data_IF_203032238783
#
_entry.id   IF_203032238783
#
_cell.length_a   1.000
_cell.length_b   1.000
_cell.length_c   1.000
_cell.angle_alpha   90.00
_cell.angle_beta   90.00
_cell.angle_gamma   90.00
#
_symmetry.space_group_name_H-M   'P 1'
#
loop_
_entity.id
_entity.type
_entity.pdbx_description
1 polymer ?
#
# COMPACT_ATOMS: atom_id res chain seq x y z
N UNK A 1 -9.06 -13.32 5.91
CA UNK A 1 -7.70 -14.37 5.78
C UNK A 1 -7.47 -14.38 6.90
N UNK A 2 -6.48 -15.61 6.70
CA UNK A 2 -5.08 -15.76 7.79
C UNK A 2 -3.90 -14.82 7.44
N UNK A 3 -3.56 -13.92 7.83
CA UNK A 3 -2.74 -12.81 7.17
C UNK A 3 -1.11 -13.49 7.71
N UNK A 4 -0.68 -13.62 6.90
CA UNK A 4 1.03 -13.97 7.64
C UNK A 4 1.60 -12.54 8.03
N UNK A 5 2.78 -13.26 9.14
CA UNK A 5 3.28 -12.02 10.31
C UNK A 5 4.20 -11.51 9.40
N UNK A 6 4.65 -11.45 8.22
CA UNK A 6 5.27 -10.65 6.96
C UNK A 6 4.98 -10.74 5.99
N UNK A 7 4.49 -9.83 5.28
CA UNK A 7 4.90 -9.72 3.72
C UNK A 7 5.72 -9.18 3.05
N UNK A 8 6.85 -9.70 2.48
CA UNK A 8 7.70 -8.99 1.49
C UNK A 8 7.66 -8.60 0.07
N UNK A 9 8.06 -7.58 0.10
CA UNK A 9 7.82 -6.84 -1.52
C UNK A 9 9.21 -6.73 -2.03
N UNK A 10 9.60 -7.22 -3.27
CA UNK A 10 10.08 -7.27 -4.28
C UNK A 10 10.02 -6.43 -6.00
N UNK A 11 11.09 -5.42 -6.14
CA UNK A 11 10.62 -4.61 -6.94
C UNK A 11 11.91 -4.99 -7.58
N UNK A 12 11.83 -4.82 -9.00
CA UNK A 12 12.87 -4.91 -10.07
C UNK A 12 12.78 -4.27 -11.48
N UNK A 13 13.63 -3.74 -12.27
CA UNK A 13 13.14 -3.54 -13.45
C UNK A 13 13.35 -4.81 -14.35
N UNK A 14 13.12 -4.36 -15.44
CA UNK A 14 13.21 -5.44 -16.38
C UNK A 14 14.25 -6.13 -16.93
N UNK A 15 15.87 -5.71 -16.30
CA UNK A 15 17.11 -6.07 -16.34
C UNK A 15 17.32 -7.24 -15.24
N UNK A 16 16.58 -6.93 -14.66
CA UNK A 16 16.37 -7.78 -13.00
C UNK A 16 17.24 -6.37 -11.75
N UNK A 17 17.31 -5.55 -11.86
CA UNK A 17 18.02 -4.22 -11.25
C UNK A 17 16.81 -3.89 -10.35
N UNK A 18 17.77 -3.89 -8.89
CA UNK A 18 16.56 -3.57 -7.91
C UNK A 18 16.14 -1.87 -8.14
N UNK A 19 14.87 -1.57 -7.61
CA UNK A 19 13.94 -0.36 -7.61
C UNK A 19 13.69 0.43 -6.69
N UNK A 20 14.49 1.45 -6.06
CA UNK A 20 14.10 2.10 -4.56
C UNK A 20 13.03 3.08 -4.90
N UNK A 21 12.39 3.59 -4.07
CA UNK A 21 11.41 4.68 -3.64
C UNK A 21 9.63 4.06 -4.49
N UNK A 22 9.70 2.91 -4.40
CA UNK A 22 8.21 2.50 -5.07
C UNK A 22 7.44 1.99 -3.69
N UNK A 23 6.16 2.42 -3.93
CA UNK A 23 5.65 2.49 -2.94
C UNK A 23 4.58 0.82 -3.86
N UNK A 24 4.04 0.08 -3.16
CA UNK A 24 3.01 -1.21 -3.78
C UNK A 24 2.05 -0.86 -3.15
N UNK A 25 0.42 -1.17 -3.61
CA UNK A 25 -0.81 -0.69 -3.18
C UNK A 25 -1.39 -2.50 -3.39
N UNK A 26 -1.53 -2.83 -2.38
CA UNK A 26 -2.63 -3.96 -2.06
C UNK A 26 -3.94 -3.50 -2.06
N UNK A 27 -4.88 -4.31 -2.93
CA UNK A 27 -6.07 -3.70 -2.96
C UNK A 27 -6.71 -4.91 -2.78
N UNK A 28 -7.38 -4.89 -1.62
CA UNK A 28 -7.73 -6.06 -0.38
C UNK A 28 -9.67 -5.78 -0.82
N UNK A 29 -10.31 -6.83 -0.45
CA UNK A 29 -11.46 -6.37 -0.67
C UNK A 29 -12.20 -7.59 0.72
N UNK A 30 -12.58 -7.15 1.10
CA UNK A 30 -13.47 -7.48 2.88
C UNK A 30 -15.21 -7.25 2.73
N UNK A 31 -15.62 -7.85 2.99
CA UNK A 31 -17.43 -7.33 2.59
C UNK A 31 -18.07 -7.19 1.85
N UNK A 32 -18.80 -6.48 1.20
CA UNK A 32 -19.74 -5.97 0.22
C UNK A 32 -19.68 -4.84 -0.54
N UNK A 33 -18.73 -4.18 0.00
CA UNK A 33 -18.18 -2.46 -0.07
C UNK A 33 -17.08 -2.40 -0.89
N UNK A 34 -16.12 -1.10 -0.20
CA UNK A 34 -15.17 -0.66 -0.99
C UNK A 34 -14.19 -1.49 -0.98
N UNK A 35 -13.02 -1.53 -1.64
CA UNK A 35 -11.47 -2.29 -1.06
C UNK A 35 -11.07 -0.98 -0.57
N UNK A 36 -10.33 -1.66 0.40
CA UNK A 36 -9.14 -1.73 1.07
C UNK A 36 -7.88 -1.23 0.47
N UNK A 37 -7.32 -0.08 0.76
CA UNK A 37 -5.99 0.15 0.60
C UNK A 37 -4.81 0.03 1.10
N UNK A 38 -4.07 -0.74 0.95
CA UNK A 38 -3.04 -1.22 1.88
C UNK A 38 -1.68 -0.89 1.37
N UNK A 39 -0.64 0.28 1.77
CA UNK A 39 0.42 0.40 1.40
C UNK A 39 1.82 0.25 1.87
N UNK A 40 2.83 -0.40 1.32
CA UNK A 40 4.13 -0.54 1.45
C UNK A 40 4.59 0.46 1.91
N UNK A 41 5.60 0.56 2.82
CA UNK A 41 7.06 1.53 2.56
C UNK A 41 7.11 1.32 1.55
N UNK A 42 8.23 2.65 1.21
CA UNK A 42 8.82 2.64 -0.06
C UNK A 42 9.77 1.75 -0.10
N UNK A 43 10.41 0.78 -1.27
CA UNK A 43 11.16 -0.12 -1.36
C UNK A 43 12.89 1.30 -1.25
N UNK A 44 13.54 -0.07 -0.14
CA UNK A 44 15.22 0.67 0.00
C UNK A 44 16.26 0.49 -1.79
N UNK A 45 17.27 0.82 -1.33
CA UNK A 45 18.11 0.39 -2.42
C UNK A 45 18.48 -1.15 -3.38
N UNK A 46 18.00 -1.67 -2.23
CA UNK A 46 17.98 -2.85 -2.62
C UNK A 46 16.90 -3.73 -3.46
N UNK A 47 15.87 -2.54 -3.46
CA UNK A 47 14.47 -3.02 -4.23
C UNK A 47 13.28 -3.85 -3.20
N UNK A 48 13.48 -3.74 -1.66
CA UNK A 48 12.80 -4.40 -0.98
C UNK A 48 12.05 -3.70 -0.45
N UNK A 49 10.82 -3.69 0.24
CA UNK A 49 10.17 -3.49 1.53
C UNK A 49 9.14 -4.88 2.05
N UNK A 50 8.99 -4.24 3.24
CA UNK A 50 8.24 -5.06 3.99
C UNK A 50 6.55 -4.75 4.97
N UNK A 51 5.78 -5.47 4.59
CA UNK A 51 4.41 -5.00 5.44
C UNK A 51 4.13 -5.88 6.39
N UNK A 52 4.23 -5.20 7.91
CA UNK A 52 3.97 -6.05 9.06
C UNK A 52 2.24 -6.62 8.90
N UNK A 53 2.47 -7.80 9.99
CA UNK A 53 0.99 -8.44 10.25
C UNK A 53 0.02 -6.63 10.90
N UNK A 54 1.10 -6.15 11.86
CA UNK A 54 0.08 -5.12 12.34
C UNK A 54 0.10 -3.86 11.82
N UNK A 55 1.05 -3.56 11.02
CA UNK A 55 0.97 -2.14 9.78
C UNK A 55 -0.33 -2.94 9.18
N UNK A 56 -0.45 -3.85 8.08
CA UNK A 56 -1.73 -4.16 7.79
C UNK A 56 -2.80 -3.88 8.36
N UNK A 57 -2.63 -4.52 9.13
CA UNK A 57 -3.94 -4.70 10.20
C UNK A 57 -4.53 -2.95 10.66
N UNK A 58 -3.81 -2.32 11.25
CA UNK A 58 -3.74 -0.87 11.33
C UNK A 58 -4.39 -0.30 10.24
N UNK A 59 -3.54 -0.19 8.93
CA UNK A 59 -3.74 0.85 7.81
C UNK A 59 -5.32 0.54 7.16
N UNK A 60 -5.83 -1.28 7.41
CA UNK A 60 -7.31 -1.70 7.42
C UNK A 60 -8.01 -1.28 8.20
N UNK A 61 -7.76 -0.98 9.53
CA UNK A 61 -8.24 -0.49 10.73
C UNK A 61 -8.86 1.17 10.36
N UNK A 62 -7.40 2.17 9.81
CA UNK A 62 -7.56 3.96 9.52
C UNK A 62 -8.88 3.88 8.71
N UNK A 63 -9.25 3.27 7.64
CA UNK A 63 -10.38 3.57 6.61
C UNK A 63 -11.80 3.51 7.48
N UNK A 64 -12.01 2.87 8.76
CA UNK A 64 -13.24 2.96 9.53
C UNK A 64 -13.16 4.70 9.68
N UNK A 65 -11.61 5.00 10.56
CA UNK A 65 -11.50 6.25 10.98
C UNK A 65 -11.20 7.41 9.60
N UNK A 66 -11.40 6.86 8.36
CA UNK A 66 -12.06 7.97 7.45
C UNK A 66 -13.10 8.12 7.16
N UNK A 67 -13.82 7.65 8.08
CA UNK A 67 -15.42 8.13 8.02
C UNK A 67 -16.29 8.07 6.51
N UNK A 68 -15.49 7.22 5.59
CA UNK A 68 -15.98 6.50 4.38
C UNK A 68 -16.86 5.29 5.15
N UNK A 69 -18.61 5.71 4.81
CA UNK A 69 -19.47 5.23 5.35
C UNK A 69 -20.08 3.51 4.67
N UNK A 70 -18.64 3.42 3.63
CA UNK A 70 -19.03 2.02 2.91
C UNK A 70 -17.43 1.13 3.34
N UNK A 71 -17.20 0.91 4.32
CA UNK A 71 -16.30 -0.26 4.56
C UNK A 71 -17.32 -1.01 5.53
N UNK A 72 -17.24 -2.36 5.44
CA UNK A 72 -18.28 -3.55 6.11
C UNK A 72 -17.52 -4.46 6.67
N UNK A 73 -16.00 -4.88 6.67
CA UNK A 73 -15.40 -6.02 6.57
C UNK A 73 -14.33 -5.97 7.81
N UNK A 74 -13.78 -6.91 8.25
CA UNK A 74 -12.63 -7.03 8.50
C UNK A 74 -11.63 -8.41 8.02
N UNK A 75 -10.33 -7.81 8.67
CA UNK A 75 -9.33 -8.72 8.02
C UNK A 75 -9.69 -10.41 8.11
N UNK A 76 -10.13 -10.86 9.33
CA UNK A 76 -10.18 -12.50 8.85
C UNK A 76 -11.65 -12.41 7.85
N UNK A 77 -12.57 -11.72 7.60
CA UNK A 77 -13.41 -11.72 6.66
C UNK A 77 -13.06 -11.18 5.58
N UNK A 78 -12.06 -10.52 5.45
CA UNK A 78 -11.64 -10.45 3.62
C UNK A 78 -10.47 -11.23 3.07
N UNK A 79 -11.06 -11.48 1.40
CA UNK A 79 -10.45 -12.03 0.45
C UNK A 79 -9.37 -12.46 0.71
N UNK A 80 -8.11 -13.09 0.47
CA UNK A 80 -7.28 -13.44 0.82
C UNK A 80 -6.50 -13.26 -0.79
N UNK A 81 -7.29 -13.40 -1.86
CA UNK A 81 -6.48 -12.62 -3.09
C UNK A 81 -6.60 -11.72 -3.16
N UNK A 82 -5.34 -10.91 -3.01
CA UNK A 82 -5.23 -9.11 -2.77
C UNK A 82 -4.98 -8.94 -4.50
N UNK A 83 -4.96 -7.43 -5.40
CA UNK A 83 -4.61 -7.37 -6.15
C UNK A 83 -3.06 -6.46 -6.07
N UNK A 84 -2.33 -6.65 -6.67
CA UNK A 84 -0.72 -5.70 -6.17
C UNK A 84 -0.67 -4.81 -7.41
N UNK A 85 -0.36 -3.54 -7.54
CA UNK A 85 0.00 -2.72 -7.98
C UNK A 85 0.82 -1.87 -7.52
N UNK A 86 1.09 -0.55 -8.26
CA UNK A 86 1.58 0.11 -7.87
C UNK A 86 0.64 1.16 -7.62
N UNK A 87 1.24 2.05 -6.45
CA UNK A 87 0.04 3.31 -5.83
C UNK A 87 0.77 4.44 -7.13
N UNK A 88 -0.37 4.88 -7.33
CA UNK A 88 -0.67 5.71 -7.95
C UNK A 88 -0.50 7.52 -7.80
N UNK A 89 0.36 8.38 -6.73
CA UNK A 89 0.39 9.44 -6.61
C UNK A 89 -0.38 10.63 -7.13
N UNK A 90 -0.74 10.59 -8.36
CA UNK A 90 -1.77 11.81 -9.02
C UNK A 90 -2.28 12.02 -8.35
N UNK A 91 -3.59 11.77 -7.56
CA UNK A 91 -4.70 12.31 -6.82
C UNK A 91 -4.57 13.25 -5.89
N UNK A 92 -2.70 12.67 -5.10
CA UNK A 92 -2.31 13.17 -3.63
C UNK A 92 -1.60 14.64 -4.41
N UNK A 93 -1.23 14.44 -5.60
CA UNK A 93 -0.16 15.71 -5.81
C UNK A 93 -1.40 16.32 -6.51
N UNK A 94 -2.56 16.16 -6.98
CA UNK A 94 -3.26 17.23 -7.74
C UNK A 94 -4.49 17.68 -6.53
N UNK A 95 -4.55 17.23 -5.27
CA UNK A 95 -5.32 18.05 -4.20
C UNK A 95 -4.51 17.79 -2.92
N UNK A 96 -3.88 18.14 -2.91
CA UNK A 96 -2.64 18.09 -1.32
C UNK A 96 -3.21 19.29 -0.04
N UNK A 97 -3.89 19.87 -0.47
CA UNK A 97 -5.52 20.53 0.62
C UNK A 97 -6.41 19.28 1.19
N UNK A 98 -6.64 18.37 0.14
CA UNK A 98 -7.80 17.85 0.98
C UNK A 98 -6.73 16.51 1.65
N UNK A 99 -5.82 16.33 1.41
CA UNK A 99 -4.59 15.40 2.05
C UNK A 99 -4.67 15.95 3.11
N UNK A 100 -4.39 16.77 3.07
CA UNK A 100 -3.77 17.61 4.45
C UNK A 100 -4.46 18.13 5.60
N UNK A 101 -6.12 18.21 5.11
CA UNK A 101 -6.97 18.68 5.66
C UNK A 101 -6.90 17.57 6.86
N UNK A 102 -7.19 16.41 7.05
CA UNK A 102 -6.94 15.54 7.73
C UNK A 102 -6.13 15.51 8.86
N UNK A 103 -6.37 14.95 10.27
CA UNK A 103 -5.21 14.60 11.21
C UNK A 103 -4.94 13.06 11.05
N UNK A 104 -3.69 12.31 11.42
CA UNK A 104 -3.12 11.16 11.18
C UNK A 104 -4.20 10.54 11.87
N UNK A 105 -4.58 9.48 11.09
CA UNK A 105 -5.12 8.41 11.66
C UNK A 105 -4.18 7.45 12.69
N UNK A 106 -4.69 6.84 13.53
CA UNK A 106 -4.56 5.78 14.77
C UNK A 106 -3.33 5.11 14.34
N UNK A 107 -3.17 4.18 13.21
CA UNK A 107 -1.85 3.47 12.65
C UNK A 107 -0.63 4.46 12.45
N UNK A 108 -1.18 5.64 11.19
CA UNK A 108 -0.51 6.73 10.83
C UNK A 108 0.30 7.00 12.03
N UNK A 109 -0.28 8.07 13.09
CA UNK A 109 0.05 8.06 13.91
C UNK A 109 1.62 7.44 14.73
N UNK A 110 1.86 5.99 14.71
CA UNK A 110 2.59 5.24 14.89
C UNK A 110 4.02 5.41 14.00
N UNK A 111 4.20 5.81 12.81
CA UNK A 111 5.12 5.82 11.34
C UNK A 111 5.12 7.25 11.29
N UNK A 112 4.38 8.26 11.51
CA UNK A 112 4.45 9.46 10.85
C UNK A 112 4.52 11.01 11.61
N UNK A 113 5.52 11.71 11.64
CA UNK A 113 5.56 12.81 13.11
C UNK A 113 3.94 13.97 12.62
N UNK A 114 4.08 13.78 11.38
CA UNK A 114 2.70 14.63 10.97
C UNK A 114 1.64 14.41 9.91
N UNK A 115 1.12 14.90 9.12
CA UNK A 115 0.44 14.48 8.10
C UNK A 115 1.00 15.07 7.13
N UNK A 116 1.52 16.23 6.98
CA UNK A 116 2.46 16.54 5.86
C UNK A 116 3.85 15.95 5.63
N UNK A 117 4.12 15.46 6.88
CA UNK A 117 5.16 14.14 6.50
C UNK A 117 4.84 12.74 5.83
N UNK A 118 3.55 12.29 6.33
CA UNK A 118 3.07 11.21 5.47
C UNK A 118 3.43 11.94 3.84
N UNK A 119 2.53 12.98 3.91
CA UNK A 119 2.05 13.45 2.17
C UNK A 119 2.90 13.69 1.67
N UNK A 120 4.17 14.34 1.95
CA UNK A 120 5.46 14.29 1.19
C UNK A 120 5.89 12.95 1.01
N UNK A 121 5.85 11.99 1.89
CA UNK A 121 6.57 10.84 1.92
C UNK A 121 5.52 9.95 0.66
N UNK A 122 4.33 10.09 0.14
CA UNK A 122 2.97 9.11 -0.58
C UNK A 122 3.93 10.13 -2.30
N UNK A 123 4.10 11.44 -1.93
CA UNK A 123 3.67 12.38 -3.33
C UNK A 123 5.64 12.17 -3.98
N UNK A 124 6.35 11.94 -3.12
CA UNK A 124 7.53 11.64 -3.34
C UNK A 124 8.34 10.51 -3.99
N UNK A 125 7.37 9.35 -3.91
CA UNK A 125 7.55 7.94 -4.98
C UNK A 125 7.82 8.39 -5.99
N UNK A 126 8.79 7.15 -6.64
CA UNK A 126 9.25 6.44 -8.17
C UNK A 126 8.26 6.47 -8.82
N UNK A 127 7.09 5.71 -8.16
CA UNK A 127 5.76 5.47 -9.12
C UNK A 127 5.50 6.22 -10.14
N UNK A 128 5.43 6.93 -10.26
CA UNK A 128 5.01 7.94 -11.67
C UNK A 128 6.10 7.65 -13.10
N UNK A 129 6.99 7.18 -12.55
CA UNK A 129 8.24 7.00 -14.01
C UNK A 129 8.37 5.27 -13.91
N UNK A 130 6.76 4.89 -13.85
CA UNK A 130 7.48 3.18 -14.01
C UNK A 130 5.62 2.64 -14.29
N UNK A 131 5.61 1.82 -15.11
CA UNK A 131 4.84 0.92 -14.94
C UNK A 131 4.97 -0.53 -14.81
N UNK A 132 3.83 -0.89 -13.78
CA UNK A 132 3.86 -2.67 -13.81
C UNK A 132 1.92 -2.95 -13.85
N UNK A 133 2.56 -4.28 -14.84
CA UNK A 133 1.00 -4.65 -15.09
C UNK A 133 0.36 -5.66 -13.67
N UNK A 134 -0.83 -4.84 -13.22
CA UNK A 134 -1.32 -5.32 -11.40
C UNK A 134 -1.11 -6.70 -11.92
N UNK A 135 -1.08 -7.94 -10.60
CA UNK A 135 -0.91 -8.92 -10.44
C UNK A 135 -2.14 -9.38 -9.09
N UNK A 136 -3.13 -10.41 -9.31
CA UNK A 136 -3.42 -11.48 -8.25
C UNK A 136 -2.30 -11.78 -7.12
N UNK A 137 -2.56 -11.79 -5.93
CA UNK A 137 -1.06 -12.76 -5.29
C UNK A 137 -2.23 -13.20 -4.06
N UNK A 138 -2.41 -14.43 -3.44
CA UNK A 138 -3.17 -14.90 -2.55
C UNK A 138 -2.09 -14.62 -1.12
N UNK A 139 -2.89 -14.09 -0.36
CA UNK A 139 -1.79 -13.32 1.04
C UNK A 139 -1.72 -14.70 1.66
N UNK A 140 -2.39 -15.77 1.77
CA UNK A 140 -2.16 -17.04 2.65
C UNK A 140 -0.98 -18.02 2.47
N UNK A 141 -0.93 -18.45 1.06
CA UNK A 141 -0.04 -18.98 0.34
C UNK A 141 1.25 -18.42 -0.30
N UNK A 142 1.10 -16.74 -0.16
CA UNK A 142 2.67 -16.40 -0.74
C UNK A 142 2.27 -15.42 -0.32
N UNK A 143 3.36 -14.63 1.12
CA UNK A 143 4.34 -13.85 1.88
C UNK A 143 5.04 -12.95 0.50
N UNK A 144 5.22 -13.70 -0.45
CA UNK A 144 6.73 -13.01 -1.64
C UNK A 144 6.07 -12.46 -2.48
N UNK A 145 5.84 -11.00 -2.47
CA UNK A 145 5.51 -10.22 -3.75
C UNK A 145 6.50 -9.24 -4.84
N UNK A 146 6.93 -10.41 -5.56
CA UNK A 146 7.64 -9.84 -6.47
C UNK A 146 6.76 -9.03 -8.34
N UNK A 147 7.34 -7.71 -8.15
CA UNK A 147 6.82 -6.79 -9.34
C UNK A 147 8.10 -6.41 -10.33
N UNK A 148 7.98 -6.93 -11.06
CA UNK A 148 8.38 -6.15 -12.39
C UNK A 148 8.20 -4.73 -12.85
N UNK A 149 9.16 -3.81 -12.66
CA UNK A 149 8.50 -2.51 -13.48
C UNK A 149 9.21 -2.29 -14.90
N UNK A 150 8.80 -1.23 -15.69
CA UNK A 150 8.92 -0.88 -17.03
C UNK A 150 9.20 0.39 -16.88
N UNK A 151 10.27 1.48 -17.89
CA UNK A 151 9.68 2.86 -17.50
C UNK A 151 8.28 3.03 -18.84
N UNK A 152 7.91 3.84 -18.76
CA UNK A 152 6.70 4.22 -19.74
C UNK A 152 7.03 4.48 -20.85
#
# INVERSE_FOLDING_TARGET
MDLPDTITIQINDQTGQPVPDIIVQLTVKSGNRNAYQILSPKTGSDGHAQITKPDFIGQFEDHWEMGLMDYNGTVESASPDVQVSLFDPSWHIANPEACLAWPLFKNEQGHWASRQAQYEHLVSCANPHYLATPKPVNLETNNKISLTVSKP
#
